data_IF_675002858501
#
_entry.id   IF_675002858501
#
_cell.length_a   1.000
_cell.length_b   1.000
_cell.length_c   1.000
_cell.angle_alpha   90.00
_cell.angle_beta   90.00
_cell.angle_gamma   90.00
#
_symmetry.space_group_name_H-M   'P 1'
#
loop_
_entity.id
_entity.type
_entity.pdbx_description
1 polymer ?
#
# COMPACT_ATOMS: atom_id res chain seq x y z
N UNK A 1 12.52 -25.86 7.72
CA UNK A 1 11.81 -26.55 8.42
C UNK A 1 12.22 -28.02 7.53
N UNK A 2 12.84 -28.51 9.03
CA UNK A 2 13.52 -29.97 8.76
C UNK A 2 12.74 -31.22 7.99
N UNK A 3 11.43 -31.34 8.65
CA UNK A 3 10.83 -32.00 7.56
C UNK A 3 10.13 -31.67 6.17
N UNK A 4 10.02 -30.73 5.94
CA UNK A 4 10.22 -30.36 4.27
C UNK A 4 11.27 -30.51 3.54
N UNK A 5 12.46 -30.67 4.07
CA UNK A 5 13.76 -30.98 3.68
C UNK A 5 13.81 -32.40 3.61
N UNK A 6 13.37 -33.52 4.37
CA UNK A 6 13.58 -34.66 4.71
C UNK A 6 12.47 -35.42 3.54
N UNK A 7 10.95 -34.65 3.33
CA UNK A 7 10.41 -34.72 2.74
C UNK A 7 10.86 -34.43 1.21
N UNK A 8 11.25 -33.45 0.80
CA UNK A 8 12.15 -33.24 -0.50
C UNK A 8 13.08 -34.33 -0.78
N UNK A 9 13.90 -34.61 0.01
CA UNK A 9 15.64 -35.44 0.19
C UNK A 9 14.39 -36.96 -0.09
N UNK A 10 13.52 -37.29 0.46
CA UNK A 10 12.80 -38.71 0.40
C UNK A 10 12.39 -38.75 -1.28
N UNK A 11 11.19 -37.74 -1.65
CA UNK A 11 11.02 -37.50 -3.32
C UNK A 11 11.86 -37.66 -4.05
N UNK A 12 12.88 -36.84 -3.86
CA UNK A 12 13.97 -37.44 -4.65
C UNK A 12 14.86 -38.51 -4.70
N UNK A 13 14.57 -39.37 -3.73
CA UNK A 13 15.58 -40.73 -3.53
C UNK A 13 14.49 -41.45 -4.37
N UNK A 14 13.16 -40.92 -4.53
CA UNK A 14 12.01 -42.18 -5.01
C UNK A 14 12.09 -41.81 -6.71
N UNK A 15 12.67 -40.48 -7.32
CA UNK A 15 11.98 -40.29 -8.22
C UNK A 15 13.67 -40.45 -9.33
N UNK A 16 14.30 -41.56 -9.36
CA UNK A 16 15.34 -41.78 -10.18
C UNK A 16 14.81 -41.66 -12.04
N UNK A 17 14.48 -40.98 -12.14
CA UNK A 17 14.34 -40.22 -13.64
C UNK A 17 14.19 -38.49 -14.22
N UNK A 18 14.33 -38.00 -13.26
CA UNK A 18 14.83 -36.46 -13.46
C UNK A 18 16.13 -36.39 -13.62
N UNK A 19 16.64 -35.99 -14.46
CA UNK A 19 18.23 -35.85 -15.13
C UNK A 19 18.32 -34.67 -14.46
N UNK A 20 19.77 -34.21 -14.00
CA UNK A 20 20.30 -32.89 -13.37
C UNK A 20 19.82 -31.78 -14.29
N UNK A 21 19.89 -32.07 -16.06
CA UNK A 21 19.45 -30.97 -16.69
C UNK A 21 18.27 -30.74 -16.44
N UNK A 22 17.32 -32.05 -16.75
CA UNK A 22 15.83 -31.44 -16.28
C UNK A 22 15.43 -30.45 -15.08
N UNK A 23 16.07 -30.69 -14.05
CA UNK A 23 16.02 -29.96 -12.73
C UNK A 23 16.18 -28.58 -12.55
N UNK A 24 17.81 -28.65 -13.48
CA UNK A 24 18.12 -27.27 -13.80
C UNK A 24 17.59 -26.55 -15.04
N UNK A 25 17.23 -27.21 -15.62
CA UNK A 25 15.90 -26.46 -16.55
C UNK A 25 14.76 -26.15 -15.70
N UNK A 26 13.91 -26.78 -15.09
CA UNK A 26 13.49 -26.38 -14.46
C UNK A 26 13.24 -25.19 -13.18
N UNK A 27 14.70 -24.80 -13.09
CA UNK A 27 15.21 -23.74 -12.07
C UNK A 27 15.26 -22.50 -13.14
N UNK A 28 15.91 -22.93 -14.31
CA UNK A 28 16.33 -21.71 -15.03
C UNK A 28 15.13 -21.51 -15.58
N UNK A 29 13.97 -21.93 -16.07
CA UNK A 29 12.93 -21.94 -16.76
C UNK A 29 11.36 -21.37 -15.68
N UNK A 30 11.90 -21.09 -14.01
CA UNK A 30 11.19 -20.20 -13.46
C UNK A 30 10.81 -19.00 -14.06
N UNK A 31 9.39 -18.86 -14.50
CA UNK A 31 8.55 -17.27 -14.85
C UNK A 31 9.07 -16.48 -13.54
N UNK A 32 9.79 -15.38 -14.13
CA UNK A 32 10.09 -14.15 -12.95
C UNK A 32 8.84 -13.84 -12.42
N UNK A 33 8.78 -13.69 -11.43
CA UNK A 33 8.10 -13.55 -10.33
C UNK A 33 6.95 -11.97 -10.31
N UNK A 34 8.05 -11.07 -11.03
CA UNK A 34 7.70 -9.99 -11.69
C UNK A 34 7.65 -10.06 -12.93
N UNK A 35 6.72 -9.20 -13.94
CA UNK A 35 6.54 -8.58 -15.14
C UNK A 35 6.86 -7.59 -15.12
N UNK A 36 8.45 -7.11 -15.91
CA UNK A 36 8.76 -5.44 -16.01
C UNK A 36 7.43 -5.05 -16.78
N UNK A 37 6.73 -3.52 -16.26
CA UNK A 37 6.30 -2.85 -17.25
C UNK A 37 7.16 -2.42 -18.11
N UNK A 38 6.79 -1.90 -19.60
CA UNK A 38 8.01 -1.86 -20.47
C UNK A 38 7.97 -0.43 -20.54
N UNK A 39 9.38 -0.07 -20.78
CA UNK A 39 10.00 1.10 -20.44
C UNK A 39 9.36 2.19 -20.79
N UNK A 40 9.68 1.61 -23.06
CA UNK A 40 8.95 2.79 -23.63
C UNK A 40 7.74 3.46 -22.93
N UNK A 41 6.70 2.98 -22.79
CA UNK A 41 5.67 3.61 -22.00
C UNK A 41 5.98 4.14 -20.76
N UNK A 42 6.79 3.91 -19.72
CA UNK A 42 6.75 4.87 -18.83
C UNK A 42 7.66 5.88 -18.82
N UNK A 43 8.67 5.94 -19.70
CA UNK A 43 9.48 7.16 -20.30
C UNK A 43 8.40 7.99 -20.90
N UNK A 44 7.40 7.31 -21.85
CA UNK A 44 6.28 8.88 -22.15
C UNK A 44 5.90 9.40 -21.66
N UNK A 45 5.43 8.36 -20.09
CA UNK A 45 4.17 9.42 -19.38
C UNK A 45 5.31 10.77 -18.45
N UNK A 46 7.12 10.23 -18.32
CA UNK A 46 7.47 10.75 -17.38
C UNK A 46 8.00 12.62 -17.77
N UNK A 47 7.54 12.37 -19.52
CA UNK A 47 8.36 13.64 -20.35
C UNK A 47 8.14 14.51 -19.85
N UNK A 48 6.55 14.26 -19.67
CA UNK A 48 5.89 15.70 -19.36
C UNK A 48 4.79 15.48 -18.64
N UNK A 49 5.11 16.03 -17.63
CA UNK A 49 3.59 15.80 -16.47
C UNK A 49 2.72 17.15 -17.03
N UNK A 50 2.96 18.01 -17.81
CA UNK A 50 2.01 19.07 -18.29
C UNK A 50 1.35 19.88 -17.47
N UNK A 51 1.20 21.19 -17.23
CA UNK A 51 0.76 22.16 -16.47
C UNK A 51 -0.30 21.93 -15.36
N UNK A 52 -1.47 21.45 -16.50
CA UNK A 52 -2.21 20.70 -15.59
C UNK A 52 -2.48 19.73 -14.65
N UNK A 53 -1.77 18.80 -14.93
CA UNK A 53 -1.54 17.64 -13.89
C UNK A 53 -0.65 18.42 -12.50
N UNK A 54 0.04 19.04 -12.91
CA UNK A 54 1.29 20.40 -11.65
C UNK A 54 0.47 20.51 -11.31
N UNK A 55 -0.62 21.99 -11.11
CA UNK A 55 -1.61 21.95 -10.81
C UNK A 55 -2.70 21.21 -10.00
N UNK A 56 -2.79 20.10 -10.41
CA UNK A 56 -3.61 19.42 -9.52
C UNK A 56 -2.38 18.70 -8.10
N UNK A 57 -1.51 18.23 -8.91
CA UNK A 57 -0.46 18.06 -7.58
C UNK A 57 -0.44 18.83 -6.56
N UNK A 58 0.58 20.00 -7.29
CA UNK A 58 0.03 20.90 -5.91
C UNK A 58 -0.98 21.71 -5.05
N UNK A 59 -1.95 21.59 -6.16
CA UNK A 59 -3.38 21.66 -5.30
C UNK A 59 -3.44 20.53 -3.97
N UNK A 60 -2.88 19.43 -4.11
CA UNK A 60 -3.24 18.37 -2.98
C UNK A 60 -1.42 18.10 -2.42
N UNK A 61 -1.00 19.74 -2.39
CA UNK A 61 0.71 19.31 -1.38
C UNK A 61 1.82 18.56 -1.51
N UNK A 62 1.78 18.15 -3.57
CA UNK A 62 2.61 17.07 -3.71
C UNK A 62 3.63 18.73 -4.49
N UNK A 63 4.49 18.76 -4.43
CA UNK A 63 5.60 19.35 -5.15
C UNK A 63 6.54 18.68 -6.38
N UNK A 64 6.85 19.53 -6.50
CA UNK A 64 7.86 19.24 -7.90
C UNK A 64 9.13 18.33 -7.43
N UNK A 65 9.71 18.33 -6.38
CA UNK A 65 10.72 17.30 -6.04
C UNK A 65 9.62 16.11 -5.50
N UNK A 66 8.57 16.03 -5.02
CA UNK A 66 7.87 14.95 -5.01
C UNK A 66 7.37 13.94 -6.55
N UNK A 67 6.58 14.87 -7.16
CA UNK A 67 6.81 14.27 -8.93
C UNK A 67 7.97 14.06 -9.23
N UNK A 68 9.27 14.35 -9.23
CA UNK A 68 10.23 14.37 -10.09
C UNK A 68 11.02 12.85 -8.86
N UNK A 69 10.99 12.68 -7.67
CA UNK A 69 11.04 11.95 -6.77
C UNK A 69 10.49 10.33 -7.22
N UNK A 70 9.33 10.58 -7.03
CA UNK A 70 8.33 9.41 -7.36
C UNK A 70 8.14 9.24 -9.12
N UNK A 71 8.68 10.08 -9.83
CA UNK A 71 8.29 9.61 -11.30
C UNK A 71 6.88 9.93 -11.61
N UNK A 72 5.85 10.75 -10.96
CA UNK A 72 4.73 10.99 -11.39
C UNK A 72 4.74 11.34 -13.19
N UNK A 73 3.85 10.70 -13.73
CA UNK A 73 3.44 11.22 -15.11
C UNK A 73 2.32 11.51 -15.23
N UNK A 74 1.83 12.01 -16.58
CA UNK A 74 0.51 12.32 -16.87
C UNK A 74 0.08 11.43 -17.88
N UNK A 75 -1.39 10.85 -18.23
CA UNK A 75 -1.96 10.66 -19.17
C UNK A 75 -2.95 11.56 -19.62
N UNK A 76 -2.55 12.05 -20.89
CA UNK A 76 -3.69 13.04 -21.13
C UNK A 76 -4.99 12.66 -22.38
N UNK A 77 -4.78 11.27 -22.43
CA UNK A 77 -5.61 10.23 -23.40
C UNK A 77 -6.79 9.92 -22.22
N UNK A 78 -6.56 10.20 -21.06
CA UNK A 78 -7.52 9.76 -19.94
C UNK A 78 -7.25 10.35 -18.72
N UNK A 79 -7.03 11.74 -19.04
CA UNK A 79 -7.09 12.60 -17.77
C UNK A 79 -6.36 12.63 -16.63
N UNK A 80 -5.55 11.94 -16.09
CA UNK A 80 -5.08 10.86 -15.26
C UNK A 80 -3.68 11.55 -14.89
N UNK A 81 -3.42 11.71 -13.50
CA UNK A 81 -2.10 11.56 -12.88
C UNK A 81 -1.81 10.10 -13.16
N UNK A 82 -0.52 9.74 -13.11
CA UNK A 82 0.26 8.81 -13.35
C UNK A 82 1.19 7.89 -12.27
N UNK A 83 1.12 7.04 -10.97
CA UNK A 83 1.94 6.40 -10.27
C UNK A 83 2.51 5.44 -10.28
N UNK A 84 3.75 5.10 -10.81
CA UNK A 84 4.30 4.10 -11.03
C UNK A 84 4.36 3.12 -9.94
N UNK A 85 4.25 2.21 -9.84
CA UNK A 85 4.19 0.70 -8.85
C UNK A 85 5.44 -0.12 -8.98
N UNK A 86 6.32 -0.09 -8.29
CA UNK A 86 7.51 -0.98 -8.34
C UNK A 86 7.28 -2.30 -7.51
N UNK A 87 8.10 -3.35 -7.93
CA UNK A 87 8.15 -4.87 -6.91
C UNK A 87 9.12 -4.46 -5.57
N UNK A 88 9.13 -5.13 -5.01
CA UNK A 88 9.99 -5.01 -3.59
C UNK A 88 11.44 -4.89 -3.83
N UNK A 89 11.73 -5.35 -5.03
CA UNK A 89 13.08 -5.46 -5.65
C UNK A 89 13.37 -3.73 -6.73
N UNK A 90 12.60 -2.95 -6.72
CA UNK A 90 12.51 -2.35 -7.67
C UNK A 90 12.10 -2.16 -8.71
N UNK A 91 11.82 -3.09 -9.60
CA UNK A 91 11.14 -3.53 -11.08
C UNK A 91 10.16 -2.50 -10.95
N UNK A 92 10.06 -1.89 -11.80
CA UNK A 92 8.50 -1.25 -12.27
C UNK A 92 7.66 -2.57 -12.80
N UNK A 93 6.53 -2.86 -12.03
CA UNK A 93 5.72 -3.68 -12.14
C UNK A 93 4.12 -2.96 -12.86
N UNK A 94 3.73 -1.79 -12.88
CA UNK A 94 2.30 -1.59 -13.31
C UNK A 94 2.57 -0.17 -12.75
N UNK A 95 1.23 0.40 -13.23
CA UNK A 95 1.04 1.97 -12.70
C UNK A 95 -0.60 1.72 -11.72
N UNK A 96 -0.61 3.35 -11.18
CA UNK A 96 -2.32 3.18 -10.70
C UNK A 96 -2.12 4.79 -11.52
N UNK A 97 -3.47 4.62 -11.81
CA UNK A 97 -4.26 6.17 -12.55
C UNK A 97 -4.80 6.79 -11.54
N UNK A 98 -4.68 8.02 -11.55
CA UNK A 98 -5.92 9.16 -10.68
C UNK A 98 -6.06 10.21 -11.42
N UNK A 99 -7.76 9.72 -11.74
CA UNK A 99 -8.25 11.01 -12.56
C UNK A 99 -8.35 12.02 -12.22
N UNK A 100 -8.28 13.33 -12.60
CA UNK A 100 -8.06 14.78 -12.13
C UNK A 100 -9.58 15.09 -11.85
N UNK A 101 -10.59 15.13 -12.49
CA UNK A 101 -11.93 15.70 -12.23
C UNK A 101 -12.85 14.49 -12.01
N UNK A 102 -12.73 13.40 -12.01
CA UNK A 102 -13.57 12.24 -11.55
C UNK A 102 -13.22 11.89 -10.40
N UNK A 103 -11.86 12.44 -9.85
CA UNK A 103 -11.43 11.59 -8.60
C UNK A 103 -10.85 9.56 -8.58
N UNK A 104 -11.33 8.91 -9.68
CA UNK A 104 -11.22 7.70 -10.08
C UNK A 104 -10.00 7.05 -9.93
N UNK A 105 -9.63 6.03 -8.96
CA UNK A 105 -8.44 5.38 -9.47
C UNK A 105 -8.47 4.44 -10.59
N UNK A 106 -7.65 3.76 -11.25
CA UNK A 106 -7.27 2.76 -12.27
C UNK A 106 -6.08 2.40 -12.01
N UNK A 107 -5.85 1.00 -11.65
CA UNK A 107 -4.94 0.21 -11.81
C UNK A 107 -3.93 0.02 -13.49
N UNK A 108 -3.19 -0.22 -13.79
CA UNK A 108 -2.66 -1.33 -15.00
C UNK A 108 -3.36 -2.66 -14.70
N UNK A 109 -3.29 -3.34 -16.20
CA UNK A 109 -3.89 -4.57 -16.15
C UNK A 109 -2.74 -5.67 -15.36
N UNK A 110 -2.92 -6.20 -15.09
CA UNK A 110 -1.98 -7.03 -14.31
C UNK A 110 -0.90 -6.59 -13.25
N UNK A 111 -1.09 -5.05 -13.00
CA UNK A 111 -0.65 -4.68 -11.36
C UNK A 111 -0.61 -5.64 -10.58
N UNK A 112 0.42 -6.46 -9.98
CA UNK A 112 0.59 -7.46 -9.16
C UNK A 112 0.00 -7.03 -7.84
N UNK A 113 -0.89 -6.18 -7.40
CA UNK A 113 -1.20 -5.42 -5.71
C UNK A 113 -1.70 -6.39 -4.51
N UNK A 114 -1.19 -8.37 -4.46
CA UNK A 114 -0.94 -9.21 -3.82
C UNK A 114 0.29 -9.42 -3.30
N UNK A 115 1.07 -8.87 -4.07
CA UNK A 115 2.32 -9.22 -4.31
C UNK A 115 3.66 -7.90 -3.64
N UNK A 116 3.09 -7.05 -4.01
CA UNK A 116 3.57 -5.14 -4.16
C UNK A 116 2.66 -4.64 -3.12
N UNK A 117 3.53 -3.46 -2.62
CA UNK A 117 2.94 -2.24 -1.86
C UNK A 117 3.90 -1.01 -2.43
N UNK A 118 2.56 0.19 -2.80
CA UNK A 118 3.23 1.39 -3.43
C UNK A 118 4.82 2.00 -2.17
N UNK A 119 6.09 2.17 -2.31
CA UNK A 119 7.29 2.57 -2.09
C UNK A 119 7.58 1.72 -1.04
N UNK A 120 7.57 0.20 -1.23
CA UNK A 120 8.22 -0.69 -0.45
C UNK A 120 9.49 -0.83 -0.90
N UNK A 121 9.58 -0.73 -1.83
CA UNK A 121 11.10 -1.03 -2.54
C UNK A 121 11.89 -0.05 -1.75
N UNK A 122 11.27 1.52 -1.53
CA UNK A 122 12.44 2.38 -1.05
C UNK A 122 12.29 2.25 0.07
N UNK A 123 10.95 1.96 0.94
CA UNK A 123 10.72 2.38 2.29
C UNK A 123 11.59 0.73 3.32
N UNK A 124 11.32 -0.20 2.29
CA UNK A 124 12.48 -1.59 3.52
C UNK A 124 13.74 -1.15 3.38
N UNK A 125 14.54 -0.37 2.79
CA UNK A 125 15.60 0.17 2.75
C UNK A 125 16.21 1.06 4.35
N UNK A 126 14.97 1.66 4.59
CA UNK A 126 15.25 2.18 6.74
C UNK A 126 14.93 1.67 7.33
N UNK A 127 14.10 0.34 7.12
CA UNK A 127 13.56 -0.65 8.14
C UNK A 127 13.28 -0.28 9.52
N UNK A 128 13.21 -0.35 10.27
CA UNK A 128 12.92 -0.07 12.21
C UNK A 128 11.06 -0.23 11.48
N UNK A 129 10.38 1.15 11.82
CA UNK A 129 9.26 1.62 11.95
C UNK A 129 9.17 2.08 10.13
N UNK A 130 7.91 1.62 10.22
CA UNK A 130 6.89 1.92 8.86
C UNK A 130 5.51 2.71 8.86
N UNK A 131 5.42 3.26 8.44
CA UNK A 131 3.83 3.96 8.27
C UNK A 131 3.11 3.22 7.26
N UNK A 132 1.96 2.68 7.33
CA UNK A 132 1.20 1.86 6.04
C UNK A 132 -0.40 2.71 6.12
N UNK A 133 -0.47 3.16 5.16
CA UNK A 133 -1.48 4.00 4.76
C UNK A 133 -2.40 2.92 2.98
N UNK A 134 -3.44 3.19 3.10
CA UNK A 134 -4.20 3.31 1.52
C UNK A 134 -3.85 3.42 0.27
N UNK A 135 -3.56 4.92 0.11
CA UNK A 135 -3.44 5.40 -1.67
C UNK A 135 -1.72 5.41 -1.56
N UNK A 136 -1.37 5.71 -3.11
CA UNK A 136 -0.63 5.99 -3.04
C UNK A 136 -0.06 7.23 -2.84
N UNK A 137 -1.13 8.40 -2.93
CA UNK A 137 -1.37 9.87 -3.14
C UNK A 137 -1.26 10.24 -1.58
N UNK A 138 -1.71 9.16 -0.49
CA UNK A 138 -1.26 9.56 1.14
C UNK A 138 -0.28 9.24 1.33
N UNK A 139 0.74 8.48 0.37
CA UNK A 139 1.88 7.40 1.00
C UNK A 139 2.95 8.85 0.41
N UNK A 140 2.50 9.70 -0.64
CA UNK A 140 3.52 10.63 -1.01
C UNK A 140 3.28 11.81 -0.43
N UNK A 141 1.85 12.66 0.31
CA UNK A 141 2.34 13.27 1.50
C UNK A 141 2.53 12.97 2.55
N UNK A 142 2.36 11.77 2.90
CA UNK A 142 3.35 11.85 4.22
C UNK A 142 4.67 11.49 4.24
N UNK A 143 5.43 11.33 3.34
CA UNK A 143 6.78 11.01 2.32
C UNK A 143 7.33 12.80 2.27
N UNK A 144 6.29 13.61 1.93
CA UNK A 144 6.65 15.11 1.61
C UNK A 144 6.68 15.45 2.76
N UNK A 145 6.10 15.30 4.36
CA UNK A 145 5.97 15.49 5.65
C UNK A 145 7.47 15.29 6.53
N UNK A 146 7.87 14.29 5.43
CA UNK A 146 9.30 14.02 6.23
C UNK A 146 9.22 12.85 6.72
N UNK A 147 8.37 11.41 6.60
CA UNK A 147 8.31 10.19 6.36
C UNK A 147 8.69 9.16 5.11
N UNK A 148 9.76 9.19 5.33
CA UNK A 148 10.18 8.10 3.93
C UNK A 148 9.93 6.91 4.00
N UNK A 149 10.04 6.13 5.01
CA UNK A 149 9.30 5.16 4.99
C UNK A 149 8.17 4.87 5.38
N UNK A 150 7.34 5.28 4.58
CA UNK A 150 5.45 4.83 4.38
C UNK A 150 5.58 4.28 2.57
N UNK A 151 4.74 3.28 2.82
CA UNK A 151 3.63 2.64 2.25
C UNK A 151 2.14 2.64 1.81
N UNK A 152 2.03 2.39 1.01
CA UNK A 152 0.19 1.74 0.53
C UNK A 152 0.30 0.68 -0.07
N UNK A 153 -1.17 0.43 0.57
CA UNK A 153 -1.51 -0.87 0.12
C UNK A 153 -2.05 -1.43 -1.33
N UNK A 154 -2.42 0.35 -1.73
CA UNK A 154 -3.08 -0.01 -2.91
C UNK A 154 -5.24 -0.39 -2.90
N UNK A 155 -5.21 0.05 -1.99
CA UNK A 155 -6.81 -0.14 -1.45
C UNK A 155 -7.08 -0.88 -0.46
N UNK A 156 -8.13 -1.14 0.33
CA UNK A 156 -8.61 -1.13 1.66
C UNK A 156 -8.74 -2.93 1.49
N UNK A 157 -7.70 -3.12 0.91
CA UNK A 157 -7.15 -4.84 1.46
C UNK A 157 -5.38 -5.02 1.25
N UNK A 158 -5.05 -5.69 2.38
CA UNK A 158 -3.91 -6.70 2.40
C UNK A 158 -3.64 -7.84 2.12
N UNK A 159 -2.64 -8.39 1.35
CA UNK A 159 -2.69 -10.13 1.11
C UNK A 159 -1.85 -10.55 2.37
N UNK A 160 -1.29 -12.07 2.14
CA UNK A 160 -0.59 -12.83 3.04
C UNK A 160 0.75 -12.89 2.30
N UNK A 161 0.83 -12.39 1.02
CA UNK A 161 2.53 -11.50 0.91
C UNK A 161 3.07 -10.62 1.33
N UNK A 162 1.86 -9.40 1.07
CA UNK A 162 2.43 -8.19 1.76
C UNK A 162 2.28 -8.14 3.39
N UNK A 163 1.26 -8.82 3.83
CA UNK A 163 1.73 -9.08 5.69
C UNK A 163 3.27 -9.96 6.25
N UNK A 164 3.38 -10.50 4.93
CA UNK A 164 4.81 -11.14 4.81
C UNK A 164 6.09 -10.44 4.63
N UNK A 165 5.68 -9.50 3.90
CA UNK A 165 6.58 -8.01 3.85
C UNK A 165 7.00 -7.50 4.39
N UNK A 166 5.47 -7.17 4.96
CA UNK A 166 5.50 -6.21 6.74
C UNK A 166 6.19 -7.02 7.57
N UNK A 167 5.84 -7.62 7.73
CA UNK A 167 6.51 -9.11 8.77
C UNK A 167 8.51 -8.95 8.66
N UNK A 168 9.18 -8.84 7.55
CA UNK A 168 10.12 -9.46 7.51
C UNK A 168 11.05 -7.97 7.21
N UNK A 169 10.53 -6.58 7.40
CA UNK A 169 11.24 -5.77 6.48
C UNK A 169 11.07 -5.12 7.98
N UNK A 170 10.08 -4.76 8.86
CA UNK A 170 9.86 -3.87 10.02
C UNK A 170 9.14 -4.40 11.35
N UNK A 171 10.12 -4.00 12.10
CA UNK A 171 9.39 -4.47 13.91
C UNK A 171 8.34 -3.34 14.48
N UNK A 172 8.15 -2.32 13.81
CA UNK A 172 7.07 -1.12 14.27
C UNK A 172 6.28 -0.54 12.78
N UNK A 173 5.11 -0.86 13.20
CA UNK A 173 3.98 -0.08 12.32
C UNK A 173 2.82 1.05 12.43
N UNK A 174 2.43 2.02 12.14
CA UNK A 174 2.31 2.91 12.36
C UNK A 174 1.27 2.92 11.35
N UNK A 175 -0.36 2.59 11.70
CA UNK A 175 -1.41 2.48 10.97
C UNK A 175 -1.90 3.76 10.75
N UNK A 176 -2.00 3.89 8.93
CA UNK A 176 -2.59 5.64 9.05
C UNK A 176 -3.40 5.43 7.86
N UNK A 177 -4.76 4.52 8.16
CA UNK A 177 -5.71 4.20 6.61
C UNK A 177 -6.35 4.79 7.15
N UNK A 178 -7.85 5.04 6.06
CA UNK A 178 -8.57 6.00 5.57
C UNK A 178 -9.70 5.91 7.00
N UNK A 179 -10.50 7.29 7.20
CA UNK A 179 -11.14 6.65 8.16
C UNK A 179 -13.05 7.06 7.52
N UNK A 180 -13.56 6.09 7.03
CA UNK A 180 -14.56 5.98 6.20
C UNK A 180 -15.57 6.65 6.96
N UNK A 181 -16.55 6.89 6.36
CA UNK A 181 -18.07 6.91 7.07
C UNK A 181 -18.84 5.89 6.70
N UNK A 182 -19.35 5.38 7.69
CA UNK A 182 -19.99 4.11 8.26
C UNK A 182 -21.52 3.93 7.11
N UNK A 183 -21.78 5.16 7.02
CA UNK A 183 -23.41 5.30 6.86
C UNK A 183 -22.86 5.01 5.11
N UNK A 184 -22.45 5.61 4.59
CA UNK A 184 -21.79 5.54 3.15
C UNK A 184 -21.80 3.83 2.67
N UNK A 185 -21.48 2.74 3.75
CA UNK A 185 -20.93 1.50 3.87
C UNK A 185 -21.97 1.01 4.35
N UNK A 186 -23.09 0.94 3.63
CA UNK A 186 -24.17 0.32 3.92
C UNK A 186 -24.71 -0.85 2.93
N UNK A 187 -24.76 -1.96 2.97
CA UNK A 187 -25.18 -3.13 2.04
C UNK A 187 -26.10 -3.94 2.27
N UNK A 188 -27.39 -3.75 0.76
CA UNK A 188 -27.97 -4.60 1.57
C UNK A 188 -27.92 -6.53 1.43
N UNK A 189 -26.99 -6.54 0.75
CA UNK A 189 -26.89 -7.85 0.92
C UNK A 189 -25.20 -7.98 1.29
N UNK A 190 -24.76 -7.68 2.74
CA UNK A 190 -23.30 -7.48 2.89
C UNK A 190 -23.46 -9.05 3.80
N UNK A 191 -22.16 -9.67 2.99
CA UNK A 191 -21.66 -10.91 3.41
C UNK A 191 -20.92 -10.80 5.17
N UNK A 192 -20.58 -9.20 5.60
CA UNK A 192 -19.42 -9.46 6.78
C UNK A 192 -21.00 -9.62 7.97
N UNK A 193 -22.15 -9.02 7.62
CA UNK A 193 -23.56 -8.88 8.39
C UNK A 193 -24.41 -9.90 8.89
N UNK A 194 -24.37 -10.58 7.66
CA UNK A 194 -25.49 -11.79 7.27
C UNK A 194 -25.38 -12.53 8.28
N UNK A 195 -26.52 -13.46 9.27
CA UNK A 195 -27.95 -12.62 8.43
C UNK A 195 -28.51 -11.44 8.98
N UNK A 196 -27.93 -10.62 9.47
CA UNK A 196 -28.12 -9.99 10.42
C UNK A 196 -28.11 -8.21 9.29
N UNK A 197 -28.74 -7.16 9.67
CA UNK A 197 -28.61 -5.82 8.72
C UNK A 197 -27.23 -5.51 8.55
N UNK A 198 -26.87 -4.76 7.43
CA UNK A 198 -25.32 -4.06 7.77
C UNK A 198 -25.81 -3.26 8.69
N UNK A 199 -25.02 -2.61 9.78
CA UNK A 199 -24.80 -1.30 10.22
C UNK A 199 -23.72 -0.15 9.73
N UNK A 200 -23.11 -0.62 8.52
CA UNK A 200 -22.01 0.03 7.83
C UNK A 200 -20.39 -0.74 8.17
N UNK A 201 -19.93 -0.27 7.13
CA UNK A 201 -18.83 -0.73 7.94
C UNK A 201 -17.57 1.18 7.88
N UNK A 202 -16.40 0.58 7.82
CA UNK A 202 -15.29 1.29 8.15
C UNK A 202 -14.12 0.50 7.33
N UNK A 203 -14.18 0.51 5.60
CA UNK A 203 -12.96 -0.28 5.10
C UNK A 203 -11.90 -0.05 5.53
N UNK A 204 -11.04 1.32 6.06
CA UNK A 204 -10.10 1.82 6.26
C UNK A 204 -9.72 1.25 7.86
N UNK A 205 -10.24 1.41 8.55
CA UNK A 205 -10.18 0.57 10.00
C UNK A 205 -10.32 -1.10 9.84
N UNK A 206 -10.94 -1.30 9.29
CA UNK A 206 -11.11 -2.98 8.54
C UNK A 206 -9.57 -3.40 8.22
N UNK A 207 -9.34 -2.86 7.42
CA UNK A 207 -7.59 -3.05 6.83
C UNK A 207 -6.81 -2.81 8.18
N UNK A 208 -6.69 -1.91 8.65
CA UNK A 208 -5.73 -1.55 10.13
C UNK A 208 -6.19 -2.75 10.77
N UNK A 209 -7.03 -2.99 11.42
CA UNK A 209 -7.59 -4.13 12.25
C UNK A 209 -6.88 -5.58 11.59
N UNK A 210 -7.19 -5.56 10.34
CA UNK A 210 -6.35 -7.03 9.86
C UNK A 210 -4.91 -7.00 9.45
N UNK A 211 -4.47 -5.96 9.55
CA UNK A 211 -2.56 -5.89 10.04
C UNK A 211 -2.42 -6.33 10.99
N UNK A 212 -3.07 -5.32 12.40
CA UNK A 212 -2.49 -5.70 13.11
C UNK A 212 -3.21 -6.87 13.87
N UNK A 213 -4.02 -7.69 13.96
CA UNK A 213 -4.19 -9.01 14.29
C UNK A 213 -3.37 -10.07 13.16
N UNK A 214 -3.26 -9.70 12.28
CA UNK A 214 -1.91 -10.88 11.66
C UNK A 214 -0.55 -10.61 11.96
N UNK A 215 -0.41 -9.35 12.27
CA UNK A 215 1.36 -9.25 12.89
C UNK A 215 1.30 -9.04 14.21
N UNK A 216 0.75 -9.90 15.15
CA UNK A 216 1.01 -9.70 16.74
C UNK A 216 1.96 -9.27 17.60
N UNK A 217 3.28 -9.69 16.75
CA UNK A 217 4.62 -10.17 16.88
C UNK A 217 5.37 -8.41 16.84
N UNK A 218 4.51 -7.66 16.09
CA UNK A 218 5.18 -6.35 15.51
C UNK A 218 4.26 -5.39 17.12
N UNK A 219 5.37 -4.30 17.16
CA UNK A 219 5.00 -3.59 17.42
C UNK A 219 3.75 -2.15 16.99
N UNK A 220 2.64 -2.40 17.04
CA UNK A 220 1.60 -1.70 16.43
C UNK A 220 0.91 -0.48 16.65
N UNK A 221 1.35 0.64 16.24
CA UNK A 221 0.66 1.99 16.65
C UNK A 221 -0.10 2.57 15.78
N UNK A 222 -1.19 3.24 15.80
CA UNK A 222 -2.12 3.93 15.20
C UNK A 222 -1.98 5.28 15.24
N UNK A 223 -1.79 5.89 13.94
CA UNK A 223 -1.83 7.42 13.70
C UNK A 223 -3.61 7.68 13.34
N UNK A 224 -3.63 8.64 14.62
CA UNK A 224 -5.35 9.15 14.63
C UNK A 224 -5.31 10.43 14.01
N UNK A 225 -6.27 10.50 13.05
CA UNK A 225 -6.15 11.96 11.95
C UNK A 225 -7.27 12.34 12.23
N UNK A 226 -8.47 11.34 12.97
CA UNK A 226 -9.94 11.83 13.09
C UNK A 226 -10.55 12.07 14.47
N UNK A 227 -9.39 12.50 15.14
CA UNK A 227 -9.95 12.96 16.64
C UNK A 227 -9.89 14.51 16.43
N UNK A 228 -11.05 14.43 16.81
CA UNK A 228 -11.66 16.35 16.30
C UNK A 228 -11.49 17.04 17.49
N UNK A 229 -10.65 16.72 18.83
CA UNK A 229 -10.05 17.75 19.53
C UNK A 229 -9.21 18.57 19.32
N UNK A 230 -8.38 17.49 18.30
CA UNK A 230 -6.72 18.14 18.28
C UNK A 230 -6.76 18.60 16.42
N UNK A 231 -8.12 17.65 15.77
CA UNK A 231 -7.87 18.69 14.19
C UNK A 231 -9.24 18.79 13.87
N UNK A 232 -9.18 20.31 13.82
CA UNK A 232 -10.70 21.29 13.43
C UNK A 232 -11.22 20.36 11.83
N UNK A 233 -10.95 19.75 11.49
CA UNK A 233 -10.86 18.69 10.12
C UNK A 233 -11.62 17.61 10.11
N UNK A 234 -12.64 17.24 9.55
CA UNK A 234 -13.21 16.02 9.16
C UNK A 234 -12.20 14.81 8.50
N UNK A 235 -10.81 15.37 8.48
CA UNK A 235 -10.02 14.66 7.81
C UNK A 235 -10.56 12.62 7.80
N UNK A 236 -10.32 12.57 6.66
CA UNK A 236 -10.29 11.45 6.08
C UNK A 236 -9.29 10.29 5.72
N UNK A 237 -8.55 11.29 5.27
CA UNK A 237 -6.87 10.85 5.03
C UNK A 237 -6.04 11.75 4.82
N UNK A 238 -4.68 10.99 4.42
CA UNK A 238 -3.42 11.72 4.83
C UNK A 238 -3.50 13.15 3.71
N UNK A 239 -4.50 12.75 2.82
CA UNK A 239 -4.24 13.92 1.83
C UNK A 239 -5.31 15.55 1.99
N UNK A 240 -6.30 14.97 3.48
CA UNK A 240 -6.57 16.26 3.51
C UNK A 240 -6.15 16.72 4.65
N UNK A 241 -4.83 16.46 5.26
CA UNK A 241 -3.71 17.12 6.59
C UNK A 241 -2.89 17.82 5.95
N UNK A 242 -2.65 19.04 6.59
CA UNK A 242 -1.47 19.65 6.78
C UNK A 242 0.27 18.93 6.83
N UNK A 243 1.10 19.33 6.72
CA UNK A 243 2.55 19.05 6.55
C UNK A 243 2.79 18.21 8.48
N UNK A 244 2.41 19.27 9.38
CA UNK A 244 2.21 19.63 10.42
C UNK A 244 1.65 18.74 11.18
N UNK A 245 -0.06 18.51 10.85
CA UNK A 245 -1.11 17.48 11.18
C UNK A 245 -0.48 16.35 10.71
N UNK A 246 -0.15 15.62 9.78
CA UNK A 246 0.94 14.40 9.23
C UNK A 246 1.85 14.29 10.60
N UNK A 247 3.20 15.04 10.45
CA UNK A 247 3.89 15.12 11.71
C UNK A 247 3.15 14.70 12.92
N UNK A 248 2.34 15.35 13.29
CA UNK A 248 1.83 15.65 14.57
C UNK A 248 1.30 14.31 15.18
N UNK A 249 0.29 13.81 14.28
CA UNK A 249 -0.56 12.21 13.79
C UNK A 249 0.18 10.89 14.03
N UNK A 250 1.37 11.21 13.05
CA UNK A 250 2.37 10.22 13.08
C UNK A 250 3.42 9.90 14.70
N UNK A 251 3.77 11.48 15.47
CA UNK A 251 4.76 11.38 16.42
C UNK A 251 4.11 11.05 17.95
N UNK A 252 2.32 10.71 17.57
CA UNK A 252 1.30 10.56 18.68
C UNK A 252 0.77 9.54 18.51
N UNK A 253 1.01 8.55 17.58
CA UNK A 253 0.69 7.13 17.13
C UNK A 253 0.53 6.96 18.75
N UNK A 254 -1.08 6.28 18.77
CA UNK A 254 -1.25 5.32 20.07
C UNK A 254 -1.27 4.20 19.51
N UNK A 255 -0.61 3.47 21.00
CA UNK A 255 -0.76 1.59 20.54
C UNK A 255 -2.52 1.47 20.72
N UNK A 256 -2.36 0.04 19.99
CA UNK A 256 -3.91 -0.51 19.69
C UNK A 256 -4.58 -0.52 20.88
N UNK A 257 -3.92 -1.03 21.95
CA UNK A 257 -4.99 -0.55 23.49
C UNK A 257 -5.77 0.54 23.10
N UNK A 258 -4.51 1.72 23.33
CA UNK A 258 -5.25 2.96 23.34
C UNK A 258 -6.73 3.59 22.53
N UNK A 259 -6.13 2.92 21.19
CA UNK A 259 -7.06 3.19 20.03
C UNK A 259 -8.18 2.35 20.24
N UNK A 260 -8.04 1.32 20.52
CA UNK A 260 -9.54 -0.07 21.12
C UNK A 260 -10.27 1.01 21.96
N UNK A 261 -9.53 1.34 22.85
CA UNK A 261 -10.20 1.73 24.01
C UNK A 261 -10.88 3.39 23.89
N UNK A 262 -10.74 4.13 22.86
CA UNK A 262 -11.25 5.41 22.26
C UNK A 262 -12.78 5.37 21.09
N UNK A 263 -12.25 3.83 20.44
CA UNK A 263 -13.35 3.68 20.00
C UNK A 263 -14.48 2.71 20.16
N UNK A 264 -14.25 2.33 21.35
CA UNK A 264 -15.32 1.37 21.86
C UNK A 264 -16.71 2.40 22.57
N UNK A 265 -17.00 3.44 22.14
CA UNK A 265 -17.68 4.32 22.62
C UNK A 265 -18.78 5.20 21.02
#
# INVERSE_FOLDING_TARGET
NDYEALRFIQSVKNDASISFEDELASILDEKPEFVPFPKDKLDKMYEDVGDRAREYLHGRGITNELIDYFHLGYSEKQDMVIVPVHSPDGIPVGLVGRGIQDKTFKNSRNLPRSKTMFNLNRAKKYGGTVVVCESSFDAIRIHGAGFPNVIATLGGYISKDNLANLNRYFNQIIIMTDFDDKDKHIAENCRKCYPDPCKGHNPGRDLGLTIANSLKNKDILWAMYSDTEVYPHNAKDAGDLTDEEIKYCIKNAKSYVEYASLNLY
#
